data_IF_192169123983
#
_entry.id   IF_192169123983
#
_cell.length_a   1.000
_cell.length_b   1.000
_cell.length_c   1.000
_cell.angle_alpha   90.00
_cell.angle_beta   90.00
_cell.angle_gamma   90.00
#
_symmetry.space_group_name_H-M   'P 1'
#
loop_
_entity.id
_entity.type
_entity.pdbx_description
1 polymer ?
#
# COMPACT_ATOMS: atom_id res chain seq x y z
N UNK A 1 -20.09 -9.60 -14.98
CA UNK A 1 -18.93 -10.25 -13.84
C UNK A 1 -19.54 -9.29 -12.23
N UNK A 2 -19.83 -10.49 -11.50
CA UNK A 2 -19.26 -10.15 -10.14
C UNK A 2 -18.44 -10.78 -9.45
N UNK A 3 -17.92 -9.49 -8.72
CA UNK A 3 -16.24 -9.91 -7.74
C UNK A 3 -17.06 -10.63 -6.51
N UNK A 4 -16.32 -11.62 -6.27
CA UNK A 4 -16.87 -12.39 -5.02
C UNK A 4 -15.25 -12.23 -4.02
N UNK A 5 -16.04 -11.42 -2.70
CA UNK A 5 -14.92 -10.89 -1.78
C UNK A 5 -14.90 -12.84 -0.96
N UNK A 6 -13.49 -12.97 -0.95
CA UNK A 6 -13.26 -14.06 0.01
C UNK A 6 -12.81 -13.88 1.01
N UNK A 7 -12.74 -12.77 1.44
CA UNK A 7 -12.22 -12.70 2.52
C UNK A 7 -13.21 -12.70 3.77
N UNK A 8 -13.52 -13.08 4.98
CA UNK A 8 -14.19 -13.61 5.85
C UNK A 8 -13.50 -12.68 7.15
N UNK A 9 -14.38 -11.64 7.96
CA UNK A 9 -13.82 -10.95 8.68
C UNK A 9 -13.73 -11.57 10.28
N UNK A 10 -13.98 -12.54 10.39
CA UNK A 10 -13.95 -14.17 11.46
C UNK A 10 -12.73 -14.78 10.89
N UNK A 11 -12.12 -15.00 9.80
CA UNK A 11 -11.11 -15.56 9.36
C UNK A 11 -9.81 -15.16 9.34
N UNK A 12 -8.13 -15.55 9.85
CA UNK A 12 -6.91 -14.92 9.14
C UNK A 12 -7.39 -15.21 7.72
N UNK A 13 -6.37 -14.00 7.36
CA UNK A 13 -6.22 -13.52 5.64
C UNK A 13 -4.82 -14.18 5.55
N UNK A 14 -4.36 -15.13 4.70
CA UNK A 14 -2.90 -15.03 4.15
C UNK A 14 -1.85 -14.20 3.24
N UNK A 15 -0.66 -13.54 4.05
CA UNK A 15 -0.23 -12.21 3.44
C UNK A 15 1.09 -13.03 3.00
N UNK A 16 0.85 -12.84 1.48
CA UNK A 16 1.89 -13.54 1.06
C UNK A 16 3.58 -12.29 0.88
N UNK A 17 4.30 -12.55 1.01
CA UNK A 17 5.88 -11.80 1.27
C UNK A 17 6.67 -11.88 0.00
N UNK A 18 6.95 -10.99 -0.58
CA UNK A 18 7.99 -11.28 -1.53
C UNK A 18 8.91 -10.11 -1.26
N UNK A 19 9.85 -10.47 -2.00
CA UNK A 19 11.73 -9.40 -1.45
C UNK A 19 12.74 -9.98 -2.36
N UNK A 20 12.59 -9.03 -2.86
CA UNK A 20 13.78 -8.93 -4.31
C UNK A 20 13.86 -7.31 -4.82
N UNK A 21 15.93 -7.42 -5.23
CA UNK A 21 16.06 -5.93 -6.01
C UNK A 21 15.45 -4.51 -5.24
N UNK A 22 15.62 -4.76 -3.37
CA UNK A 22 15.51 -3.85 -2.89
C UNK A 22 13.86 -3.32 -2.27
N UNK A 23 13.28 -4.13 -2.93
CA UNK A 23 12.02 -4.09 -3.19
C UNK A 23 10.90 -4.69 -1.90
N UNK A 24 10.44 -4.41 -1.05
CA UNK A 24 9.44 -5.37 -0.18
C UNK A 24 8.10 -5.10 -0.82
N UNK A 25 7.38 -6.26 -1.16
CA UNK A 25 5.94 -6.26 -1.60
C UNK A 25 5.01 -7.37 -0.52
N UNK A 26 3.98 -6.74 -0.13
CA UNK A 26 2.98 -7.56 0.49
C UNK A 26 1.84 -8.19 -0.55
N UNK A 27 1.50 -8.88 -0.47
CA UNK A 27 0.33 -9.67 -1.59
C UNK A 27 -0.57 -10.33 -0.41
N UNK A 28 -2.29 -10.12 -0.77
CA UNK A 28 -3.05 -10.57 -0.39
C UNK A 28 -4.49 -11.07 -1.24
N UNK A 29 -4.17 -12.01 -1.43
CA UNK A 29 -5.59 -12.64 -2.27
C UNK A 29 -6.83 -12.03 -1.70
N UNK A 30 -7.68 -11.60 -2.11
CA UNK A 30 -9.12 -10.61 -1.50
C UNK A 30 -10.18 -11.09 -2.25
N UNK A 31 -10.56 -11.73 -3.32
CA UNK A 31 -11.83 -12.55 -3.62
C UNK A 31 -11.16 -12.93 -5.26
N UNK A 32 -12.91 -13.74 -6.06
CA UNK A 32 -12.16 -13.79 -7.35
C UNK A 32 -13.41 -13.27 -8.52
N UNK A 33 -13.76 -13.81 -9.50
CA UNK A 33 -14.45 -13.51 -10.35
C UNK A 33 -15.35 -14.90 -10.09
N UNK A 34 -17.00 -14.71 -10.11
CA UNK A 34 -17.54 -16.18 -10.90
C UNK A 34 -17.18 -16.62 -12.15
N UNK A 35 -17.75 -15.54 -13.15
CA UNK A 35 -17.88 -15.72 -14.55
C UNK A 35 -16.55 -15.92 -14.92
N UNK A 36 -15.57 -15.30 -15.00
CA UNK A 36 -13.99 -15.49 -15.29
C UNK A 36 -13.05 -16.42 -14.83
N UNK A 37 -13.30 -16.84 -13.64
CA UNK A 37 -12.28 -17.63 -12.32
C UNK A 37 -10.80 -16.77 -12.13
N UNK A 38 -11.12 -15.47 -12.67
CA UNK A 38 -9.75 -14.52 -12.10
C UNK A 38 -9.71 -14.51 -10.64
N UNK A 39 -8.36 -14.18 -10.54
CA UNK A 39 -8.38 -14.16 -8.82
C UNK A 39 -7.58 -12.72 -8.54
N UNK A 40 -8.59 -11.70 -7.84
CA UNK A 40 -8.16 -10.48 -7.54
C UNK A 40 -6.74 -10.51 -6.05
N UNK A 41 -5.98 -9.85 -6.13
CA UNK A 41 -5.24 -9.83 -4.87
C UNK A 41 -4.96 -8.21 -4.62
N UNK A 42 -4.91 -7.74 -3.35
CA UNK A 42 -4.58 -6.21 -3.12
C UNK A 42 -2.53 -6.51 -2.92
N UNK A 43 -2.43 -5.42 -3.50
CA UNK A 43 -0.47 -5.66 -3.60
C UNK A 43 -0.23 -3.82 -2.78
N UNK A 44 0.57 -4.01 -1.59
CA UNK A 44 0.91 -3.01 -1.11
C UNK A 44 2.96 -3.34 -1.16
N UNK A 45 3.71 -2.27 -1.88
CA UNK A 45 4.68 -2.09 -1.97
C UNK A 45 5.42 -1.22 -1.62
N UNK A 46 6.73 -1.09 -0.91
CA UNK A 46 8.13 -0.37 -0.75
C UNK A 46 9.28 -0.44 -1.80
N UNK A 47 9.29 0.58 -2.66
CA UNK A 47 10.13 0.32 -3.59
C UNK A 47 11.08 1.60 -3.49
N UNK A 48 12.58 1.55 -3.70
CA UNK A 48 13.57 1.82 -3.35
C UNK A 48 13.42 3.40 -4.47
N UNK A 49 13.70 4.70 -3.85
CA UNK A 49 13.57 6.06 -5.23
C UNK A 49 15.28 5.26 -5.62
N UNK A 50 14.86 6.03 -6.61
CA UNK A 50 16.34 6.15 -7.35
C UNK A 50 16.99 7.15 -7.18
N UNK A 51 18.29 7.51 -6.84
CA UNK A 51 19.34 8.72 -6.61
C UNK A 51 19.09 9.35 -5.08
N UNK A 52 18.22 8.45 -4.06
CA UNK A 52 18.47 8.92 -2.72
C UNK A 52 19.75 8.61 -1.81
N UNK A 53 20.92 8.21 -3.01
CA UNK A 53 22.46 7.71 -2.02
C UNK A 53 22.16 7.07 -0.90
N UNK A 54 22.96 6.95 -0.17
CA UNK A 54 22.83 6.08 1.23
C UNK A 54 21.81 6.31 2.38
N UNK A 55 20.37 7.30 1.73
CA UNK A 55 19.26 7.32 2.31
C UNK A 55 18.49 6.49 2.38
N UNK A 56 18.17 5.55 3.17
CA UNK A 56 16.95 4.45 3.29
C UNK A 56 15.42 5.03 2.68
N UNK A 57 15.37 5.45 1.65
CA UNK A 57 14.32 6.09 0.58
C UNK A 57 13.13 4.82 0.15
N UNK A 58 12.04 5.06 0.41
CA UNK A 58 11.05 4.35 -0.55
C UNK A 58 9.97 4.76 -0.84
N UNK A 59 9.58 4.15 -2.28
CA UNK A 59 8.16 4.87 -2.63
C UNK A 59 7.38 3.82 -1.72
N UNK A 60 5.99 4.02 -1.49
CA UNK A 60 4.99 2.99 -1.13
C UNK A 60 4.13 2.77 -1.99
N UNK A 61 3.54 1.95 -3.12
CA UNK A 61 2.58 2.01 -3.45
C UNK A 61 1.61 1.03 -3.58
N UNK A 62 0.58 1.19 -3.65
CA UNK A 62 -0.66 -0.02 -3.42
C UNK A 62 -1.32 0.00 -5.10
N UNK A 63 -1.73 -1.07 -5.08
CA UNK A 63 -3.18 -1.85 -6.06
C UNK A 63 -3.92 -2.91 -5.71
N UNK A 64 -4.78 -2.95 -6.63
CA UNK A 64 -5.41 -4.09 -6.82
C UNK A 64 -5.17 -4.76 -8.00
N UNK A 65 -4.75 -5.82 -8.19
CA UNK A 65 -4.17 -6.61 -9.46
C UNK A 65 -5.52 -8.21 -9.56
N UNK A 66 -6.00 -8.43 -10.70
CA UNK A 66 -6.50 -9.57 -11.68
C UNK A 66 -5.62 -9.93 -11.99
N UNK A 67 -5.77 -11.59 -11.67
CA UNK A 67 -4.86 -12.58 -12.82
C UNK A 67 -5.61 -13.78 -12.99
N UNK A 68 -6.02 -13.63 -14.70
CA UNK A 68 -7.13 -14.23 -15.24
C UNK A 68 -6.35 -15.92 -15.38
N UNK A 69 -7.02 -17.00 -15.72
CA UNK A 69 -6.48 -18.53 -16.06
C UNK A 69 -5.50 -18.32 -16.91
N UNK A 70 -5.21 -17.02 -17.60
CA UNK A 70 -4.65 -17.60 -18.74
C UNK A 70 -3.13 -17.02 -18.16
N UNK A 71 -2.75 -16.37 -17.39
CA UNK A 71 -2.14 -15.24 -16.49
C UNK A 71 -1.76 -14.07 -16.91
N UNK A 72 -2.81 -13.53 -17.98
CA UNK A 72 -2.79 -12.23 -17.86
C UNK A 72 -3.34 -11.64 -16.72
N UNK A 73 -2.81 -10.09 -16.63
CA UNK A 73 -2.90 -9.63 -16.08
C UNK A 73 -3.52 -8.18 -15.68
N UNK A 74 -3.97 -7.63 -15.14
CA UNK A 74 -4.77 -6.43 -14.95
C UNK A 74 -4.69 -5.34 -13.61
N UNK A 75 -4.23 -4.13 -13.94
CA UNK A 75 -3.72 -3.93 -12.78
C UNK A 75 -4.87 -2.80 -12.72
N UNK A 76 -5.33 -2.44 -11.30
CA UNK A 76 -6.34 -1.62 -10.85
C UNK A 76 -5.55 -0.34 -9.75
N UNK A 77 -5.80 0.60 -10.09
CA UNK A 77 -4.58 1.86 -9.47
C UNK A 77 -5.16 2.88 -8.88
N UNK A 78 -6.77 2.70 -9.65
CA UNK A 78 -7.30 3.83 -8.44
C UNK A 78 -8.46 3.24 -8.15
N UNK A 79 -9.67 4.28 -7.43
CA UNK A 79 -10.97 4.28 -7.28
C UNK A 79 -11.41 3.98 -8.31
N UNK A 80 -11.49 4.70 -9.81
CA UNK A 80 -12.53 4.68 -10.58
C UNK A 80 -12.65 3.38 -11.20
N UNK A 81 -11.74 2.79 -11.37
CA UNK A 81 -11.57 1.19 -11.44
C UNK A 81 -11.67 0.03 -11.15
N UNK A 82 -11.23 0.18 -9.49
CA UNK A 82 -11.77 -0.50 -8.42
C UNK A 82 -13.76 -0.01 -8.43
N UNK A 83 -14.64 0.24 -9.08
CA UNK A 83 -16.32 0.32 -9.15
C UNK A 83 -16.53 -0.78 -8.83
N UNK A 84 -16.28 -1.67 -9.22
CA UNK A 84 -16.79 -3.12 -8.91
C UNK A 84 -16.68 -3.77 -7.55
N UNK A 85 -15.97 -3.70 -6.81
CA UNK A 85 -16.45 -3.61 -4.97
C UNK A 85 -17.24 -2.61 -4.85
N UNK A 86 -18.25 -3.44 -3.57
CA UNK A 86 -18.81 -2.64 -3.11
C UNK A 86 -18.51 -1.93 -1.80
N UNK A 87 -19.24 -1.49 -1.06
CA UNK A 87 -18.88 -0.65 0.02
C UNK A 87 -17.92 -1.16 1.01
N UNK A 88 -18.75 -2.34 1.39
CA UNK A 88 -18.09 -3.45 2.61
C UNK A 88 -16.85 -3.95 1.80
N UNK A 89 -16.73 -4.65 0.75
CA UNK A 89 -15.28 -5.27 -0.03
C UNK A 89 -14.20 -4.16 -0.06
N UNK A 90 -14.64 -2.34 0.13
CA UNK A 90 -13.80 -1.78 -0.38
C UNK A 90 -13.42 -1.43 1.49
N UNK A 91 -14.03 -1.53 2.14
CA UNK A 91 -13.85 -1.15 3.29
C UNK A 91 -12.47 -2.71 3.97
N UNK A 92 -12.90 -3.41 3.73
CA UNK A 92 -11.76 -4.75 3.82
C UNK A 92 -10.35 -4.64 3.27
N UNK A 93 -10.90 -4.24 1.67
CA UNK A 93 -9.73 -4.48 0.70
C UNK A 93 -8.34 -2.69 1.69
N UNK A 94 -9.07 -1.84 1.98
CA UNK A 94 -8.40 -0.87 2.59
C UNK A 94 -8.16 -1.30 4.18
N UNK A 95 -8.89 -2.25 4.97
CA UNK A 95 -8.10 -2.80 6.16
C UNK A 95 -6.66 -3.58 5.92
N UNK A 96 -6.72 -4.57 4.90
CA UNK A 96 -5.59 -5.08 4.24
C UNK A 96 -4.52 -4.45 3.75
N UNK A 97 -4.51 -3.09 3.16
CA UNK A 97 -3.61 -2.23 2.31
C UNK A 97 -2.97 -2.07 3.93
N UNK A 98 -3.56 -1.16 4.75
CA UNK A 98 -3.28 -0.82 6.37
C UNK A 98 -2.31 -1.98 6.99
N UNK A 99 -3.19 -2.75 7.01
CA UNK A 99 -1.78 -4.58 7.62
C UNK A 99 -0.81 -4.12 6.91
N UNK A 100 -1.20 -4.84 5.48
CA UNK A 100 0.35 -4.48 4.85
C UNK A 100 1.41 -3.58 5.12
N UNK A 101 0.70 -2.29 4.91
CA UNK A 101 1.86 -1.27 5.29
C UNK A 101 2.15 -1.11 6.44
N UNK A 102 1.39 -1.76 7.46
CA UNK A 102 2.16 -2.41 8.87
C UNK A 102 3.35 -2.85 9.07
N UNK A 103 3.14 -3.83 8.31
CA UNK A 103 3.92 -5.38 8.51
C UNK A 103 5.62 -4.57 7.30
N UNK A 104 5.14 -3.65 6.07
CA UNK A 104 5.93 -3.37 5.37
C UNK A 104 7.01 -2.32 6.32
N UNK A 105 6.09 -1.26 7.32
CA UNK A 105 7.22 -0.68 8.05
C UNK A 105 7.93 -1.26 9.25
N UNK A 106 7.78 -1.77 9.80
CA UNK A 106 8.31 -3.28 11.08
C UNK A 106 9.53 -3.93 10.32
N UNK A 107 8.92 -4.45 9.16
CA UNK A 107 10.54 -5.54 8.08
C UNK A 107 11.36 -4.29 7.60
N UNK A 108 10.99 -3.44 6.98
CA UNK A 108 11.94 -2.26 6.07
C UNK A 108 12.44 -1.35 7.19
N UNK A 109 11.98 -0.87 7.89
CA UNK A 109 12.35 0.14 8.15
C UNK A 109 12.74 1.53 7.86
N UNK A 110 12.15 2.16 6.46
CA UNK A 110 12.44 2.88 6.03
C UNK A 110 12.70 4.25 6.65
N UNK A 111 13.36 4.71 5.95
CA UNK A 111 14.40 6.11 7.01
C UNK A 111 13.14 7.31 6.08
N UNK A 112 12.67 7.29 4.91
CA UNK A 112 11.73 8.30 4.38
C UNK A 112 11.06 7.40 3.44
N UNK A 113 10.17 7.61 3.70
CA UNK A 113 8.64 7.33 2.50
C UNK A 113 8.09 8.42 1.84
N UNK A 114 7.87 8.29 0.01
CA UNK A 114 6.90 8.88 -0.36
C UNK A 114 5.80 8.09 -0.98
N UNK A 115 4.95 8.81 -0.73
CA UNK A 115 3.48 8.11 -1.76
C UNK A 115 2.98 9.08 -2.56
N UNK A 116 2.27 8.71 -3.33
CA UNK A 116 1.74 9.49 -5.01
C UNK A 116 0.47 9.39 -5.06
N UNK A 117 -0.24 10.10 -5.12
CA UNK A 117 -1.70 9.87 -6.25
C UNK A 117 -1.20 9.66 -7.64
N UNK A 118 -1.99 8.43 -8.46
CA UNK A 118 -1.50 7.92 -9.89
C UNK A 118 -2.45 8.91 -10.55
N UNK A 119 -3.46 9.45 -10.21
CA UNK A 119 -4.64 10.41 -11.13
C UNK A 119 -4.13 11.75 -10.19
N UNK A 120 -4.73 13.06 -11.25
CA UNK A 120 -4.45 14.16 -10.48
C UNK A 120 -6.00 14.86 -10.60
N UNK A 121 -6.44 15.92 -9.34
CA UNK A 121 -7.94 15.90 -9.45
C UNK A 121 -8.37 15.36 -8.29
N UNK A 122 -8.05 14.34 -7.79
CA UNK A 122 -8.98 13.63 -7.30
C UNK A 122 -9.58 14.03 -6.32
N UNK A 123 -11.14 13.47 -6.25
CA UNK A 123 -12.03 14.17 -5.03
C UNK A 123 -11.07 13.70 -3.62
N UNK A 124 -12.07 14.59 -2.54
CA UNK A 124 -11.58 14.25 -1.44
C UNK A 124 -11.97 12.91 -0.31
N UNK A 125 -12.86 12.41 -0.90
CA UNK A 125 -13.21 11.23 -0.94
C UNK A 125 -12.55 10.21 -0.74
N UNK A 126 -11.37 10.13 -2.58
CA UNK A 126 -10.51 9.52 -2.99
C UNK A 126 -9.10 9.84 -2.28
N UNK A 127 -8.89 10.90 -1.38
CA UNK A 127 -7.95 11.17 -0.88
C UNK A 127 -7.81 10.56 0.59
N UNK A 128 -8.78 10.04 1.48
CA UNK A 128 -8.71 9.88 2.79
C UNK A 128 -7.60 8.65 2.63
N UNK A 129 -8.01 7.22 1.62
CA UNK A 129 -6.99 6.54 2.08
C UNK A 129 -5.49 6.60 2.23
N UNK A 130 -4.97 7.74 1.58
CA UNK A 130 -3.71 8.26 1.56
C UNK A 130 -3.64 8.67 2.94
N UNK A 131 -4.46 9.09 3.73
CA UNK A 131 -4.52 10.22 4.68
C UNK A 131 -4.24 8.46 5.80
N UNK A 132 -5.24 7.58 6.01
CA UNK A 132 -5.56 6.81 6.31
C UNK A 132 -3.93 6.03 6.17
N UNK A 133 -3.27 5.65 5.13
CA UNK A 133 -2.08 4.96 5.53
C UNK A 133 -1.03 5.81 5.77
N UNK A 134 -0.93 7.20 5.84
CA UNK A 134 -0.15 8.18 6.44
C UNK A 134 0.41 8.37 7.73
N UNK A 135 -1.16 8.22 8.34
CA UNK A 135 -1.72 7.64 9.96
C UNK A 135 -0.64 6.37 10.18
N UNK A 136 -1.02 5.51 9.75
CA UNK A 136 -0.18 4.48 9.84
C UNK A 136 1.17 4.85 10.12
N UNK A 137 2.10 5.47 9.41
CA UNK A 137 3.42 5.62 9.74
C UNK A 137 3.82 7.01 11.08
N UNK A 138 2.77 7.53 11.18
CA UNK A 138 2.42 8.04 12.15
C UNK A 138 2.44 7.29 13.64
N UNK A 139 1.99 6.39 14.18
CA UNK A 139 1.97 5.75 15.01
C UNK A 139 2.50 4.91 15.27
N UNK A 140 3.48 4.67 14.12
CA UNK A 140 5.30 3.99 13.76
C UNK A 140 6.43 4.99 14.35
N UNK A 141 5.96 6.01 14.94
CA UNK A 141 6.94 7.08 14.89
C UNK A 141 7.45 7.87 13.62
N UNK A 142 7.10 8.07 12.65
CA UNK A 142 7.35 8.95 11.84
C UNK A 142 7.10 10.91 11.49
N UNK A 143 7.75 11.22 11.22
CA UNK A 143 6.64 12.98 10.75
C UNK A 143 6.14 12.56 9.66
N UNK A 144 4.76 12.79 9.04
CA UNK A 144 3.56 12.36 8.14
C UNK A 144 3.54 14.03 7.83
N UNK A 145 4.09 14.18 6.79
CA UNK A 145 3.33 15.39 5.82
C UNK A 145 2.41 15.37 4.32
N UNK A 146 1.64 16.00 3.99
CA UNK A 146 1.38 16.08 2.35
C UNK A 146 2.01 17.23 2.05
N UNK A 147 2.42 17.37 0.99
CA UNK A 147 3.39 18.44 0.02
C UNK A 147 1.89 19.05 -0.85
N UNK A 148 2.56 20.04 -1.12
CA UNK A 148 1.18 21.08 -2.30
C UNK A 148 1.66 20.16 -3.24
N UNK A 149 0.22 20.31 -3.52
CA UNK A 149 -0.14 19.81 -4.68
C UNK A 149 0.76 20.22 -6.17
N UNK A 150 0.86 19.16 -7.14
CA UNK A 150 1.77 19.72 -8.30
C UNK A 150 0.62 19.22 -9.39
N UNK A 151 0.53 19.93 -10.37
CA UNK A 151 -1.13 19.71 -10.95
C UNK A 151 -1.93 18.45 -11.43
N UNK A 152 -2.02 18.93 -9.77
CA UNK A 152 -3.15 18.12 -9.11
C UNK A 152 -3.23 16.78 -8.66
N UNK A 153 -1.96 16.37 -8.76
CA UNK A 153 -1.23 14.97 -7.95
C UNK A 153 -0.72 15.24 -6.84
N UNK A 154 -0.84 14.87 -5.99
CA UNK A 154 -0.96 14.85 -4.18
C UNK A 154 0.34 13.62 -3.85
N UNK A 155 1.54 14.24 -3.46
CA UNK A 155 2.58 13.69 -2.11
C UNK A 155 2.16 13.43 -0.97
N UNK A 156 2.50 12.76 -0.24
CA UNK A 156 3.31 12.16 1.36
C UNK A 156 4.36 12.13 0.90
N UNK A 157 5.06 12.69 2.38
CA UNK A 157 5.97 12.59 2.48
C UNK A 157 6.04 11.77 4.24
N UNK A 158 6.98 10.83 4.05
CA UNK A 158 6.63 10.28 5.89
C UNK A 158 8.90 10.18 6.34
N UNK A 159 8.68 10.46 7.18
CA UNK A 159 10.24 10.55 7.90
C UNK A 159 10.21 10.28 9.40
N UNK A 160 11.23 8.85 9.34
CA UNK A 160 11.66 8.31 11.31
C UNK A 160 11.82 10.17 11.72
N UNK A 161 11.97 10.36 12.89
CA UNK A 161 12.18 11.24 13.93
C UNK A 161 13.67 10.72 14.12
N UNK A 162 14.67 11.75 14.35
CA UNK A 162 15.77 11.42 14.35
C UNK A 162 16.54 10.87 15.81
N UNK A 163 15.18 11.38 16.84
CA UNK A 163 15.44 10.78 18.63
C UNK A 163 15.39 9.67 18.73
N UNK A 164 15.32 8.42 17.02
CA UNK A 164 15.14 7.07 17.55
C UNK A 164 16.47 6.16 17.43
N UNK A 165 17.60 6.84 16.47
CA UNK A 165 18.37 6.52 15.74
C UNK A 165 20.04 6.01 16.89
N UNK A 166 19.83 6.56 18.42
CA UNK A 166 21.02 6.69 19.37
C UNK A 166 20.79 5.71 19.97
N UNK A 167 19.37 4.96 20.28
CA UNK A 167 19.38 3.90 21.28
C UNK A 167 19.61 2.27 21.31
N UNK A 168 20.02 2.13 19.39
CA UNK A 168 20.43 0.54 19.45
C UNK A 168 21.61 0.82 19.15
N UNK A 169 22.15 1.67 19.19
CA UNK A 169 24.07 1.66 19.18
C UNK A 169 24.78 1.08 20.36
N UNK A 170 24.46 0.56 21.17
CA UNK A 170 25.05 0.09 22.69
C UNK A 170 24.27 -1.44 23.07
N UNK A 171 25.02 -2.08 22.43
CA UNK A 171 24.89 -3.69 22.93
C UNK A 171 25.97 -4.49 21.49
N UNK A 172 27.01 -4.55 21.63
CA UNK A 172 28.08 -5.31 21.33
C UNK A 172 29.35 -5.70 22.86
#
# INVERSE_FOLDING_TARGET
MAFILDINDNEDFSIDILEGNGEHIRRCGIGHCDETNGVYSAITCLAPIPGYGDLHGFELAFNIVKVEPDNTFIDYTDGLETRFLDKHARNTVLAIICTCTHDLIDRARPSIVQMHTREAYLPEKAILKYHRIAQIFGQHGYRTGRGDPWNGHQTWFMKIREMDLDTTGSAL
#
